data_IF_742352834157
#
_entry.id   IF_742352834157
#
_cell.length_a   1.000
_cell.length_b   1.000
_cell.length_c   1.000
_cell.angle_alpha   90.00
_cell.angle_beta   90.00
_cell.angle_gamma   90.00
#
_symmetry.space_group_name_H-M   'P 1'
#
loop_
_entity.id
_entity.type
_entity.pdbx_description
1 polymer ?
#
# COMPACT_ATOMS: atom_id res chain seq x y z
N UNK A 1 -8.61 -40.42 -31.10
CA UNK A 1 -9.14 -39.09 -30.52
C UNK A 1 -8.76 -38.97 -29.16
N UNK A 2 -8.39 -40.49 -28.14
CA UNK A 2 -7.37 -40.14 -27.45
C UNK A 2 -6.33 -39.85 -27.16
N UNK A 3 -5.40 -39.83 -28.10
CA UNK A 3 -4.10 -38.86 -28.30
C UNK A 3 -4.05 -37.56 -28.15
N UNK A 4 -4.81 -37.11 -28.93
CA UNK A 4 -5.19 -35.70 -29.00
C UNK A 4 -6.04 -34.65 -27.66
N UNK A 5 -6.99 -35.29 -27.11
CA UNK A 5 -7.40 -35.06 -25.78
C UNK A 5 -5.96 -35.34 -24.93
N UNK A 6 -5.33 -36.12 -24.73
CA UNK A 6 -3.69 -36.20 -23.89
C UNK A 6 -2.82 -34.66 -24.27
N UNK A 7 -2.91 -34.43 -25.63
CA UNK A 7 -2.01 -33.25 -25.76
C UNK A 7 -3.01 -31.93 -25.38
N UNK A 8 -4.06 -31.77 -25.79
CA UNK A 8 -4.87 -31.18 -24.65
C UNK A 8 -4.62 -30.74 -23.31
N UNK A 9 -4.27 -31.91 -22.72
CA UNK A 9 -4.63 -32.08 -21.28
C UNK A 9 -2.89 -31.38 -20.96
N UNK A 10 -1.77 -31.49 -21.66
CA UNK A 10 -0.27 -31.38 -21.33
C UNK A 10 -1.03 -29.83 -21.81
N UNK A 11 -0.97 -29.43 -22.48
CA UNK A 11 -1.21 -28.08 -22.92
C UNK A 11 -1.91 -27.45 -21.71
N UNK A 12 -2.80 -27.60 -21.02
CA UNK A 12 -3.47 -27.29 -20.14
C UNK A 12 -2.50 -27.48 -19.01
N UNK A 13 -1.74 -28.07 -18.16
CA UNK A 13 -0.83 -27.88 -17.02
C UNK A 13 0.45 -27.30 -17.65
N UNK A 14 0.77 -26.91 -18.84
CA UNK A 14 1.87 -26.24 -19.13
C UNK A 14 1.67 -24.89 -18.74
N UNK A 15 0.60 -24.28 -18.48
CA UNK A 15 -0.05 -22.80 -18.78
C UNK A 15 -0.50 -22.40 -16.77
N UNK A 16 -0.40 -23.49 -15.97
CA UNK A 16 -0.45 -23.60 -14.56
C UNK A 16 0.41 -23.31 -13.54
N UNK A 17 1.91 -23.44 -14.70
CA UNK A 17 3.02 -22.68 -14.13
C UNK A 17 3.42 -20.95 -14.54
N UNK A 18 2.66 -20.10 -14.49
CA UNK A 18 3.12 -19.00 -14.12
C UNK A 18 3.16 -18.92 -12.57
N UNK A 19 4.33 -18.68 -12.35
CA UNK A 19 5.03 -19.38 -11.49
C UNK A 19 5.00 -18.00 -10.97
N UNK A 20 3.92 -18.17 -9.68
CA UNK A 20 3.52 -16.74 -8.63
C UNK A 20 5.50 -16.26 -8.09
N UNK A 21 5.72 -15.72 -8.76
CA UNK A 21 7.09 -14.44 -8.37
C UNK A 21 7.36 -15.12 -7.18
N UNK A 22 8.45 -15.50 -6.51
CA UNK A 22 8.34 -16.11 -5.48
C UNK A 22 8.83 -14.49 -4.27
N UNK A 23 7.78 -14.05 -3.84
CA UNK A 23 7.80 -12.56 -3.31
C UNK A 23 8.38 -12.88 -1.69
N UNK A 24 9.93 -12.65 -1.58
CA UNK A 24 10.48 -12.87 -0.47
C UNK A 24 10.45 -11.52 0.26
N UNK A 25 9.81 -10.65 -0.07
CA UNK A 25 9.18 -9.50 0.84
C UNK A 25 8.78 -9.68 1.86
N UNK A 26 8.88 -8.94 3.38
CA UNK A 26 8.34 -9.36 3.96
C UNK A 26 7.76 -7.87 4.45
N UNK A 27 6.50 -7.62 5.35
CA UNK A 27 6.35 -6.54 5.96
C UNK A 27 4.92 -6.78 6.94
N UNK A 28 6.09 -6.02 8.27
CA UNK A 28 4.89 -6.50 9.74
C UNK A 28 4.76 -5.42 10.46
N UNK A 29 3.75 -4.84 10.90
CA UNK A 29 3.49 -3.36 11.67
C UNK A 29 2.27 -4.68 12.21
N UNK A 30 2.16 -3.36 14.18
CA UNK A 30 1.00 -3.37 14.42
C UNK A 30 -0.42 -2.37 14.15
N UNK A 31 -0.96 -2.50 13.88
CA UNK A 31 -2.25 -1.42 13.80
C UNK A 31 -3.23 -2.02 15.01
N UNK A 32 -2.89 -0.79 15.40
CA UNK A 32 -4.40 -0.40 16.64
C UNK A 32 -3.99 -2.07 17.52
N UNK A 33 -2.98 -2.35 18.21
CA UNK A 33 -2.58 -3.48 18.87
C UNK A 33 -2.98 -4.99 18.29
N UNK A 34 -3.07 -4.68 16.78
CA UNK A 34 -3.69 -6.07 16.15
C UNK A 34 -2.49 -6.24 14.61
N UNK A 35 -1.48 -7.41 15.11
CA UNK A 35 -0.65 -7.79 13.61
C UNK A 35 -1.26 -7.67 12.60
N UNK A 36 -0.55 -7.11 11.77
CA UNK A 36 -0.62 -7.33 10.28
C UNK A 36 0.74 -7.03 9.36
N UNK A 37 0.44 -8.62 8.92
CA UNK A 37 1.82 -9.48 8.11
C UNK A 37 1.37 -9.26 6.42
N UNK A 38 2.44 -8.58 6.10
CA UNK A 38 1.83 -8.77 4.64
C UNK A 38 3.23 -9.46 3.71
N UNK A 39 3.15 -9.07 2.53
CA UNK A 39 4.53 -9.37 1.63
C UNK A 39 4.39 -8.11 0.56
N UNK A 40 5.54 -7.26 0.69
CA UNK A 40 5.08 -6.24 0.24
C UNK A 40 5.45 -6.17 -1.32
N UNK A 41 5.25 -5.25 -2.28
CA UNK A 41 6.12 -5.09 -3.41
C UNK A 41 6.16 -3.99 -3.79
N UNK A 42 7.56 -3.69 -4.46
CA UNK A 42 8.01 -2.21 -5.10
C UNK A 42 7.14 -1.91 -6.37
N UNK A 43 6.37 -0.88 -6.69
CA UNK A 43 5.79 -0.48 -7.40
C UNK A 43 5.82 1.24 -8.20
N UNK A 44 5.69 1.15 -9.65
CA UNK A 44 5.70 2.56 -9.88
C UNK A 44 4.30 3.40 -9.68
N UNK A 45 4.01 4.38 -9.24
CA UNK A 45 2.90 5.25 -9.42
C UNK A 45 3.16 6.28 -9.65
N UNK A 46 2.64 6.40 -11.16
CA UNK A 46 3.28 7.85 -11.87
C UNK A 46 4.63 7.61 -12.23
N UNK A 47 5.17 8.74 -11.62
CA UNK A 47 6.87 9.14 -11.50
C UNK A 47 7.15 8.29 -10.12
N UNK A 48 6.71 7.98 -9.36
CA UNK A 48 7.13 7.87 -7.77
C UNK A 48 7.07 6.42 -7.02
N UNK A 49 8.15 6.32 -6.43
CA UNK A 49 8.38 4.53 -5.92
C UNK A 49 7.43 4.17 -5.03
N UNK A 50 6.98 3.32 -5.18
CA UNK A 50 6.25 3.27 -3.86
C UNK A 50 6.15 1.79 -3.06
N UNK A 51 6.94 1.72 -2.00
CA UNK A 51 6.12 0.24 -1.63
C UNK A 51 5.00 0.12 -1.15
N UNK A 52 4.26 -0.47 -2.01
CA UNK A 52 2.70 -1.21 -1.43
C UNK A 52 2.81 -2.71 -0.68
N UNK A 53 2.53 -2.23 0.44
CA UNK A 53 2.52 -3.63 1.31
C UNK A 53 1.30 -4.33 1.34
N UNK A 54 0.41 -4.71 0.49
CA UNK A 54 -1.23 -5.07 -0.14
C UNK A 54 -0.98 -6.01 0.76
N UNK A 55 -2.45 -6.63 1.88
CA UNK A 55 -2.71 -7.50 2.51
C UNK A 55 -2.59 -8.81 1.77
N UNK A 56 -2.60 -9.81 1.85
CA UNK A 56 -3.25 -11.21 1.41
C UNK A 56 -4.68 -11.07 1.59
N UNK A 57 -5.18 -10.37 2.25
CA UNK A 57 -6.96 -10.55 2.48
C UNK A 57 -7.65 -8.97 1.61
N UNK A 58 -7.81 -8.62 0.21
CA UNK A 58 -7.97 -8.06 0.11
C UNK A 58 -9.07 -6.29 0.55
N UNK A 59 -9.13 -6.18 1.55
CA UNK A 59 -9.99 -5.48 2.72
C UNK A 59 -8.73 -4.99 3.53
N UNK A 60 -7.70 -5.25 3.40
CA UNK A 60 -6.63 -4.05 3.93
C UNK A 60 -5.42 -3.76 3.02
N UNK A 61 -4.83 -2.35 2.94
CA UNK A 61 -3.51 -2.19 2.49
C UNK A 61 -3.27 -1.21 2.95
N UNK A 62 -1.43 -1.25 3.24
CA UNK A 62 -0.65 -0.40 3.98
C UNK A 62 0.23 0.19 2.95
N UNK A 63 0.67 1.41 2.29
CA UNK A 63 1.39 1.70 1.29
C UNK A 63 2.46 3.36 2.34
N UNK A 64 3.76 2.60 1.65
CA UNK A 64 4.78 3.77 2.21
C UNK A 64 5.43 4.14 0.93
N UNK A 65 5.44 5.08 0.39
CA UNK A 65 6.10 5.77 -0.04
C UNK A 65 7.58 6.27 0.69
N UNK A 66 8.91 6.16 -0.36
CA UNK A 66 10.35 6.83 0.26
C UNK A 66 10.71 7.22 -1.28
N UNK A 67 10.73 8.70 -0.85
CA UNK A 67 11.22 9.50 -2.16
C UNK A 67 12.91 9.80 -1.41
N UNK A 68 14.13 9.71 -2.23
CA UNK A 68 14.84 10.18 -2.08
C UNK A 68 14.85 11.71 -2.65
N UNK A 69 15.56 12.68 -1.15
CA UNK A 69 15.94 14.05 -1.53
C UNK A 69 16.01 15.05 -2.67
N UNK A 70 17.47 14.34 -3.57
CA UNK A 70 18.43 14.71 -5.08
C UNK A 70 17.98 14.08 -5.91
N UNK A 71 17.59 12.80 -5.65
CA UNK A 71 16.94 11.56 -6.14
C UNK A 71 15.84 10.76 -5.93
N UNK A 72 15.05 11.25 -6.50
CA UNK A 72 13.64 10.71 -6.29
C UNK A 72 13.23 9.21 -6.65
N UNK A 73 14.14 8.66 -7.59
CA UNK A 73 14.73 6.92 -8.24
C UNK A 73 15.33 6.05 -7.31
N UNK A 74 16.22 6.76 -6.30
CA UNK A 74 16.75 6.27 -5.48
C UNK A 74 16.19 6.05 -3.89
N UNK A 75 16.46 5.21 -2.98
CA UNK A 75 16.19 5.00 -1.76
C UNK A 75 17.74 4.54 -0.85
N UNK A 76 18.19 5.37 -0.45
CA UNK A 76 19.52 5.43 0.02
C UNK A 76 19.59 4.89 1.37
N UNK A 77 20.73 4.13 2.04
CA UNK A 77 20.19 4.10 3.68
C UNK A 77 20.81 5.57 4.16
N UNK A 78 19.75 5.49 5.40
CA UNK A 78 19.39 6.59 6.44
C UNK A 78 17.62 7.11 6.79
N UNK A 79 17.42 7.99 7.25
CA UNK A 79 16.31 8.13 7.98
C UNK A 79 15.57 9.02 6.85
N UNK A 80 14.59 8.85 6.66
CA UNK A 80 13.49 9.55 6.61
C UNK A 80 12.57 10.39 6.78
N UNK A 81 12.09 11.26 6.77
CA UNK A 81 11.20 12.36 7.39
C UNK A 81 9.92 12.07 7.39
N UNK A 82 8.71 11.08 8.11
CA UNK A 82 7.37 11.43 7.46
C UNK A 82 6.66 12.81 7.43
N UNK A 83 6.01 12.28 6.15
CA UNK A 83 4.85 14.02 6.38
C UNK A 83 3.35 13.66 5.21
N UNK A 84 2.61 14.62 5.66
CA UNK A 84 1.43 15.18 5.50
C UNK A 84 1.20 14.19 3.86
N UNK A 85 0.69 13.48 4.06
CA UNK A 85 -0.24 12.29 2.56
C UNK A 85 -0.56 13.15 1.58
N UNK A 86 -1.54 14.13 2.16
CA UNK A 86 -2.38 15.21 1.02
C UNK A 86 -1.64 16.14 0.85
N UNK A 87 -0.35 16.80 1.45
CA UNK A 87 0.37 17.81 1.69
C UNK A 87 1.70 17.51 1.33
N UNK A 88 2.41 15.93 0.75
CA UNK A 88 3.85 15.98 0.61
C UNK A 88 5.10 16.96 0.19
N UNK A 89 4.45 17.82 -0.90
CA UNK A 89 5.33 18.41 -2.02
C UNK A 89 5.37 19.81 -1.62
N UNK A 90 5.03 20.32 -0.07
CA UNK A 90 5.44 21.52 0.31
C UNK A 90 6.62 22.12 0.29
N UNK A 91 7.00 23.55 0.13
CA UNK A 91 8.05 24.04 0.16
C UNK A 91 8.66 23.94 1.48
N UNK A 92 7.53 23.84 2.53
CA UNK A 92 8.03 23.89 4.22
C UNK A 92 8.75 22.23 4.12
N UNK A 93 8.00 21.06 4.26
CA UNK A 93 8.80 20.18 3.89
C UNK A 93 10.02 19.97 3.05
N UNK A 94 10.53 20.20 2.17
CA UNK A 94 11.67 20.41 1.55
C UNK A 94 12.61 21.18 2.39
N UNK A 95 12.39 22.40 2.84
CA UNK A 95 13.00 22.88 3.52
C UNK A 95 13.34 22.50 5.24
N UNK A 96 12.68 21.50 5.68
CA UNK A 96 12.99 20.78 6.59
C UNK A 96 13.32 19.65 6.52
N UNK A 97 13.90 18.91 5.27
CA UNK A 97 14.29 18.18 4.58
C UNK A 97 15.87 18.89 4.69
N UNK A 98 16.03 19.30 4.09
CA UNK A 98 16.97 20.42 3.63
C UNK A 98 17.95 21.32 4.55
N UNK A 99 17.17 21.79 5.92
CA UNK A 99 17.79 22.46 7.09
C UNK A 99 18.27 21.83 8.09
N UNK A 100 17.59 20.50 8.04
CA UNK A 100 18.08 19.41 8.85
C UNK A 100 19.93 18.58 8.82
N UNK A 101 19.74 18.90 7.09
CA UNK A 101 20.78 18.02 6.82
C UNK A 101 21.36 16.41 7.72
N UNK A 102 20.05 15.92 7.95
CA UNK A 102 20.09 14.83 8.47
C UNK A 102 18.98 13.67 8.13
N UNK A 103 17.93 14.00 7.35
CA UNK A 103 17.05 13.13 6.57
C UNK A 103 17.79 13.45 5.09
N UNK A 104 17.47 11.77 4.52
CA UNK A 104 18.14 11.45 2.88
C UNK A 104 16.61 12.16 1.92
N UNK A 105 15.70 11.71 3.01
CA UNK A 105 14.65 12.04 1.82
C UNK A 105 12.91 12.38 2.84
N UNK A 106 11.99 12.49 1.81
CA UNK A 106 10.80 11.51 2.54
C UNK A 106 9.92 10.83 2.61
N UNK A 107 8.94 10.56 3.53
CA UNK A 107 8.18 9.56 3.36
C UNK A 107 6.59 9.29 3.85
N UNK A 108 5.97 8.63 2.94
CA UNK A 108 4.48 8.67 3.31
C UNK A 108 3.75 7.27 3.76
N UNK A 109 3.15 7.78 4.74
CA UNK A 109 2.12 6.66 5.43
C UNK A 109 0.77 6.36 4.94
N UNK A 110 0.09 5.35 4.28
CA UNK A 110 -1.26 5.31 3.91
C UNK A 110 -1.64 4.10 4.51
N UNK A 111 -2.95 3.96 4.84
CA UNK A 111 -3.61 2.65 5.37
C UNK A 111 -4.85 2.95 5.23
N UNK A 112 -5.77 2.04 4.20
CA UNK A 112 -6.86 1.75 4.20
C UNK A 112 -7.74 0.14 4.35
N UNK A 113 -8.44 0.16 5.27
CA UNK A 113 -9.10 -1.03 5.79
C UNK A 113 -10.83 -0.82 5.63
N UNK A 114 -11.15 -1.53 4.52
CA UNK A 114 -12.50 -1.75 4.56
C UNK A 114 -13.62 -1.80 5.19
N UNK A 115 -13.99 -1.54 5.78
CA UNK A 115 -14.61 -1.61 7.56
C UNK A 115 -16.25 -2.50 6.92
N UNK A 116 -16.72 -2.37 5.25
CA UNK A 116 -18.01 -2.67 5.04
C UNK A 116 -18.07 -3.51 3.96
N UNK A 117 -18.42 -5.03 3.80
CA UNK A 117 -18.21 -5.70 2.31
C UNK A 117 -18.98 -5.41 1.45
N UNK A 118 -19.39 -5.82 0.43
CA UNK A 118 -17.99 -5.43 -0.50
C UNK A 118 -18.03 -4.06 -0.65
N UNK A 119 -16.77 -3.34 -0.51
CA UNK A 119 -16.31 -2.22 -0.65
C UNK A 119 -17.03 -0.90 -0.63
N UNK A 120 -18.05 -1.08 0.35
CA UNK A 120 -18.89 -0.18 0.98
C UNK A 120 -18.50 1.05 1.64
N UNK A 121 -17.30 1.06 2.98
CA UNK A 121 -17.25 1.89 3.86
C UNK A 121 -15.65 1.48 3.81
N UNK A 122 -15.04 2.20 4.54
CA UNK A 122 -13.62 2.44 4.21
C UNK A 122 -13.45 3.00 5.62
N UNK A 123 -12.40 2.72 6.37
CA UNK A 123 -11.27 3.35 7.43
C UNK A 123 -10.34 3.68 6.53
N UNK A 124 -9.77 5.29 6.88
CA UNK A 124 -8.54 5.65 5.76
C UNK A 124 -7.39 6.46 6.95
N UNK A 125 -6.31 5.63 7.30
CA UNK A 125 -5.45 6.56 8.24
C UNK A 125 -4.05 7.01 6.87
N UNK A 126 -4.03 8.70 6.94
CA UNK A 126 -2.91 9.29 6.34
C UNK A 126 -1.72 10.08 7.28
N UNK A 127 -0.49 9.77 6.96
CA UNK A 127 0.60 10.09 8.20
C UNK A 127 0.55 11.81 7.99
N UNK A 128 0.92 12.47 8.74
CA UNK A 128 0.84 13.74 9.16
C UNK A 128 1.86 14.15 9.35
N UNK A 129 2.48 15.80 9.34
CA UNK A 129 3.48 16.18 9.55
C UNK A 129 4.30 16.16 11.34
N UNK A 130 3.88 14.83 11.82
CA UNK A 130 3.77 14.84 13.59
C UNK A 130 5.87 14.31 13.64
N UNK A 131 6.62 14.76 12.86
CA UNK A 131 8.03 14.60 13.19
C UNK A 131 8.39 12.80 13.20
N UNK A 132 7.50 11.92 12.72
CA UNK A 132 7.89 10.56 12.53
C UNK A 132 8.58 10.15 11.60
N UNK A 133 9.32 9.43 11.58
CA UNK A 133 10.42 8.83 11.05
C UNK A 133 10.36 7.67 10.19
N UNK A 134 10.91 6.92 9.30
CA UNK A 134 11.15 5.77 9.15
C UNK A 134 13.07 5.55 8.92
N UNK A 135 13.05 4.76 9.43
CA UNK A 135 14.74 4.43 8.83
C UNK A 135 14.95 3.24 8.37
N UNK A 136 16.03 3.46 7.29
CA UNK A 136 16.59 2.59 6.30
C UNK A 136 17.70 1.87 6.27
N UNK A 137 17.99 0.86 5.99
CA UNK A 137 18.77 -0.19 5.95
C UNK A 137 19.36 -0.61 5.26
N UNK A 138 20.46 -0.74 4.29
CA UNK A 138 20.54 -1.59 3.00
C UNK A 138 21.53 -2.89 3.62
N UNK A 139 21.02 -3.94 3.13
CA UNK A 139 21.68 -5.00 3.55
C UNK A 139 22.98 -5.03 2.19
N UNK A 140 23.90 -6.14 2.48
CA UNK A 140 25.07 -6.24 1.53
C UNK A 140 24.43 -7.19 0.07
N UNK A 141 23.99 -7.26 0.21
CA UNK A 141 22.24 -8.34 -0.69
C UNK A 141 21.96 -7.21 -1.86
N UNK A 142 21.73 -5.86 -1.07
CA UNK A 142 21.22 -5.20 -1.60
C UNK A 142 19.53 -4.94 -1.38
N UNK A 143 19.49 -6.42 -0.37
CA UNK A 143 17.85 -5.88 0.36
C UNK A 143 17.83 -4.59 0.81
N UNK A 144 16.75 -3.78 0.93
CA UNK A 144 16.19 -2.60 1.72
C UNK A 144 15.57 -3.32 3.40
N UNK A 145 15.91 -3.19 4.61
CA UNK A 145 15.27 -3.52 5.67
C UNK A 145 14.45 -1.60 5.87
N UNK A 146 13.53 -1.23 6.32
CA UNK A 146 12.87 -0.67 7.00
C UNK A 146 12.44 -0.36 8.39
N UNK A 147 12.29 -0.03 9.04
CA UNK A 147 11.80 0.43 10.73
C UNK A 147 11.08 1.67 10.74
N UNK A 148 9.67 1.22 11.14
CA UNK A 148 8.53 2.58 11.16
C UNK A 148 8.18 2.45 12.47
N UNK A 149 7.24 3.48 12.70
CA UNK A 149 6.24 3.84 13.81
C UNK A 149 5.51 5.19 13.67
N UNK A 150 4.27 4.68 14.53
CA UNK A 150 3.31 6.53 14.08
C UNK A 150 2.28 6.48 14.37
N UNK A 151 1.86 7.72 13.91
CA UNK A 151 0.16 7.73 14.56
C UNK A 151 -0.62 8.59 12.84
N UNK A 152 -1.17 7.97 12.75
CA UNK A 152 -1.96 8.29 10.80
C UNK A 152 -3.63 8.98 11.41
N UNK A 153 -3.97 9.74 10.91
CA UNK A 153 -5.19 10.95 10.85
C UNK A 153 -6.39 9.73 10.31
N UNK A 154 -7.21 9.25 10.92
CA UNK A 154 -7.96 8.22 10.78
C UNK A 154 -9.18 8.92 10.02
N UNK A 155 -9.98 8.52 9.01
CA UNK A 155 -10.78 9.29 8.76
C UNK A 155 -12.19 8.26 8.18
N UNK A 156 -13.33 7.94 8.40
CA UNK A 156 -14.35 6.51 7.89
C UNK A 156 -14.84 7.78 6.45
N UNK A 157 -15.08 6.63 5.93
CA UNK A 157 -15.58 6.75 4.04
C UNK A 157 -16.90 5.69 3.84
N UNK A 158 -17.73 6.24 3.46
CA UNK A 158 -18.64 5.96 2.99
C UNK A 158 -19.28 5.33 1.10
N UNK A 159 -19.65 4.71 0.73
CA UNK A 159 -20.53 5.23 -0.76
C UNK A 159 -21.38 6.19 -0.55
N UNK A 160 -21.31 7.04 -1.73
CA UNK A 160 -22.64 8.24 -2.09
C UNK A 160 -23.86 6.98 -2.43
N UNK A 161 -24.93 6.79 -1.83
CA UNK A 161 -26.02 6.20 -2.41
C UNK A 161 -26.43 6.68 -3.57
N UNK A 162 -25.72 7.97 -4.72
CA UNK A 162 -26.06 8.17 -6.18
C UNK A 162 -25.06 6.91 -6.81
N UNK A 163 -23.96 6.84 -6.31
CA UNK A 163 -23.06 5.88 -6.80
C UNK A 163 -23.62 4.58 -7.19
N UNK A 164 -24.18 3.76 -5.94
CA UNK A 164 -24.92 2.50 -5.28
C UNK A 164 -26.15 2.24 -6.27
N UNK A 165 -26.96 3.58 -6.46
CA UNK A 165 -28.33 3.46 -7.46
C UNK A 165 -28.19 3.83 -9.17
N UNK A 166 -27.32 4.78 -9.56
CA UNK A 166 -26.56 4.60 -10.60
C UNK A 166 -25.43 3.49 -11.14
N UNK A 167 -24.89 2.75 -10.39
CA UNK A 167 -23.84 1.67 -11.18
C UNK A 167 -25.44 0.01 -10.63
N UNK A 168 -25.90 0.06 -9.84
CA UNK A 168 -26.74 -0.96 -9.77
C UNK A 168 -26.15 -2.25 -9.66
N UNK A 169 -26.89 -3.56 -10.36
CA UNK A 169 -25.90 -4.81 -9.53
C UNK A 169 -24.34 -4.86 -10.31
N UNK A 170 -24.33 -4.07 -11.52
CA UNK A 170 -22.90 -4.36 -12.21
C UNK A 170 -21.60 -3.51 -11.04
N UNK A 171 -22.09 -2.58 -10.24
CA UNK A 171 -21.18 -1.94 -9.47
C UNK A 171 -20.41 -2.84 -8.43
N UNK A 172 -22.00 -3.95 -7.87
CA UNK A 172 -21.19 -4.97 -6.91
C UNK A 172 -20.61 -5.77 -7.43
N UNK A 173 -20.63 -6.16 -8.47
CA UNK A 173 -20.09 -7.54 -9.36
C UNK A 173 -18.50 -6.83 -9.57
N UNK A 174 -18.48 -5.94 -9.99
CA UNK A 174 -17.31 -5.11 -10.30
C UNK A 174 -16.07 -5.04 -9.29
N UNK A 175 -17.29 -4.81 -7.97
CA UNK A 175 -16.12 -4.77 -6.25
C UNK A 175 -15.60 -6.27 -6.00
N UNK A 176 -16.77 -7.43 -6.50
CA UNK A 176 -16.22 -8.58 -6.19
C UNK A 176 -15.27 -9.22 -7.09
N UNK A 177 -15.05 -8.64 -8.42
CA UNK A 177 -14.17 -9.08 -9.05
C UNK A 177 -12.78 -8.34 -8.93
N UNK A 178 -12.48 -7.20 -8.87
CA UNK A 178 -11.67 -6.50 -8.15
C UNK A 178 -10.95 -7.01 -6.96
N UNK A 179 -11.75 -7.80 -6.11
CA UNK A 179 -11.43 -8.49 -4.81
C UNK A 179 -10.56 -9.51 -5.55
N UNK A 180 -11.56 -10.37 -5.99
CA UNK A 180 -10.81 -11.93 -6.53
C UNK A 180 -9.64 -11.77 -7.12
N UNK A 181 -9.54 -10.28 -8.18
CA UNK A 181 -8.30 -9.76 -8.98
C UNK A 181 -7.39 -9.92 -7.82
N UNK A 182 -7.68 -9.36 -6.89
CA UNK A 182 -6.54 -8.41 -5.78
C UNK A 182 -5.81 -10.11 -4.87
N UNK A 183 -7.17 -10.90 -4.60
CA UNK A 183 -7.06 -11.83 -4.11
C UNK A 183 -5.88 -12.69 -4.50
N UNK A 184 -5.91 -12.72 -5.96
CA UNK A 184 -5.20 -13.62 -7.35
C UNK A 184 -4.00 -12.91 -7.11
N UNK A 185 -3.58 -11.77 -7.52
CA UNK A 185 -2.48 -11.36 -8.13
C UNK A 185 -1.68 -10.40 -6.35
N UNK A 186 -2.17 -10.13 -4.97
CA UNK A 186 -1.46 -9.97 -4.19
C UNK A 186 -1.56 -8.03 -4.73
N UNK A 187 -1.80 -7.90 -5.24
CA UNK A 187 -1.93 -6.57 -5.89
C UNK A 187 -3.04 -5.44 -5.87
N UNK A 188 -3.05 -4.45 -4.86
CA UNK A 188 -4.63 -3.39 -5.15
C UNK A 188 -4.29 -2.18 -5.33
N UNK A 189 -4.50 -1.87 -6.45
CA UNK A 189 -4.41 -0.60 -6.96
C UNK A 189 -4.89 0.16 -6.70
N UNK A 190 -6.08 0.29 -6.25
CA UNK A 190 -7.66 0.46 -6.82
C UNK A 190 -8.41 0.63 -5.23
N UNK A 191 -8.02 0.56 -3.75
CA UNK A 191 -8.51 0.50 -2.50
C UNK A 191 -9.07 1.57 -2.03
N UNK A 192 -8.61 2.72 -2.88
CA UNK A 192 -8.79 4.14 -2.27
C UNK A 192 -10.40 4.40 -2.56
N UNK A 193 -10.74 5.15 -1.23
CA UNK A 193 -12.22 5.76 -1.27
C UNK A 193 -12.40 6.95 -2.21
N UNK A 194 -10.89 8.11 -2.36
CA UNK A 194 -11.07 8.82 -2.60
C UNK A 194 -11.23 8.77 -4.29
N UNK A 195 -11.95 10.12 -4.63
CA UNK A 195 -12.49 10.39 -6.23
C UNK A 195 -13.50 9.20 -6.81
N UNK A 196 -13.44 7.44 -6.12
CA UNK A 196 -14.13 6.66 -6.07
C UNK A 196 -15.77 6.50 -5.99
N UNK A 197 -16.40 7.69 -5.82
CA UNK A 197 -17.68 7.78 -5.38
C UNK A 197 -17.62 7.71 -3.84
N UNK A 198 -16.64 7.97 -3.25
CA UNK A 198 -16.98 7.91 -1.55
C UNK A 198 -17.26 9.33 -1.34
N UNK A 199 -17.73 9.00 -0.18
CA UNK A 199 -17.66 10.56 0.59
C UNK A 199 -17.59 10.41 2.22
N UNK A 200 -16.10 11.05 2.33
CA UNK A 200 -15.77 11.29 3.21
C UNK A 200 -16.79 11.71 4.88
N UNK A 201 -16.69 10.64 6.12
CA UNK A 201 -17.52 11.29 6.95
C UNK A 201 -17.22 12.14 7.78
N UNK A 202 -17.79 12.76 9.10
CA UNK A 202 -17.63 13.54 10.04
C UNK A 202 -16.87 12.92 11.07
N UNK A 203 -16.91 11.76 11.31
CA UNK A 203 -15.75 10.24 12.04
C UNK A 203 -14.70 10.75 11.77
N UNK A 204 -13.89 10.94 12.45
CA UNK A 204 -12.24 10.74 12.38
C UNK A 204 -11.57 10.46 13.95
N UNK A 205 -10.77 9.41 14.10
CA UNK A 205 -10.20 9.14 14.94
C UNK A 205 -8.30 8.98 14.58
N UNK A 206 -7.26 8.37 15.36
CA UNK A 206 -5.90 7.81 15.29
C UNK A 206 -5.57 6.74 15.13
N UNK A 207 -4.92 5.96 13.70
CA UNK A 207 -4.35 4.73 13.75
C UNK A 207 -3.11 4.65 14.18
N UNK A 208 -2.87 3.65 15.33
CA UNK A 208 -1.26 3.65 15.78
C UNK A 208 -0.76 2.49 14.76
N UNK A 209 0.64 2.71 14.26
CA UNK A 209 1.29 1.84 13.80
C UNK A 209 2.36 1.73 14.83
N UNK A 210 2.68 0.48 15.02
CA UNK A 210 3.86 0.16 16.59
C UNK A 210 4.54 -1.07 15.43
N UNK A 211 6.02 -0.82 16.07
CA UNK A 211 6.50 -2.02 15.78
C UNK A 211 6.94 -2.28 14.30
N UNK A 212 6.50 -1.08 13.20
CA UNK A 212 6.36 -1.49 11.86
C UNK A 212 8.31 -2.10 11.08
N UNK A 213 8.01 -2.90 10.31
CA UNK A 213 9.46 -3.87 9.33
C UNK A 213 8.65 -4.06 7.99
N UNK A 214 9.54 -3.83 7.57
CA UNK A 214 9.44 -3.87 6.03
C UNK A 214 10.80 -4.46 5.65
N UNK A 215 11.11 -5.45 4.67
CA UNK A 215 12.15 -5.52 3.96
C UNK A 215 11.65 -5.87 2.56
N UNK A 216 12.29 -5.60 1.49
CA UNK A 216 12.44 -5.32 0.32
C UNK A 216 13.53 -5.94 -0.37
N UNK A 217 13.79 -7.39 -1.45
CA UNK A 217 14.88 -7.61 -2.26
C UNK A 217 13.91 -6.56 -3.54
N UNK A 218 15.69 -5.79 -3.68
CA UNK A 218 15.31 -4.76 -4.55
C UNK A 218 15.90 -5.54 -5.97
N UNK A 219 16.17 -6.82 -6.63
CA UNK A 219 16.61 -7.63 -7.19
C UNK A 219 15.74 -9.24 -6.86
#
# INVERSE_FOLDING_TARGET
MKTRLLTLLGLLMATASMAQLENNNTLSVTVDGKEYKTQPRRIMVGNMWWVTANAIKPDKSLRIWLGGYLKPDQIDEGTYLVVDADKSDTKENRRRVEASGTFKGLAIIKYVEETREPRMEYHVGKSQNNDETIVVKKAADGSITATFSGKLAGSYWKERTSATVFGGVGRLVNKMEDKVITKATGYESDIDPEGNGYKRQDKTDVIELTNGTFMLKMK
#
